data_IF_221060844490
#
_entry.id   IF_221060844490
#
_cell.length_a   1.000
_cell.length_b   1.000
_cell.length_c   1.000
_cell.angle_alpha   90.00
_cell.angle_beta   90.00
_cell.angle_gamma   90.00
#
_symmetry.space_group_name_H-M   'P 1'
#
loop_
_entity.id
_entity.type
_entity.pdbx_description
1 polymer ?
#
# COMPACT_ATOMS: atom_id res chain seq x y z
N UNK A 1 -9.99 8.55 -7.18
CA UNK A 1 -9.36 7.98 -7.31
C UNK A 1 -9.27 6.05 -7.01
N UNK A 2 -9.79 5.44 -6.25
CA UNK A 2 -10.20 4.04 -6.53
C UNK A 2 -11.32 3.70 -7.23
N UNK A 3 -12.26 4.17 -7.47
CA UNK A 3 -13.45 3.80 -8.57
C UNK A 3 -12.55 3.77 -10.08
N UNK A 4 -11.51 4.32 -10.04
CA UNK A 4 -10.85 4.30 -11.41
C UNK A 4 -9.60 3.25 -11.64
N UNK A 5 -9.15 3.11 -10.25
CA UNK A 5 -7.60 2.09 -10.12
C UNK A 5 -8.87 0.77 -10.09
N UNK A 6 -9.73 0.85 -9.86
CA UNK A 6 -10.74 -0.85 -9.88
C UNK A 6 -10.71 -0.87 -11.43
N UNK A 7 -11.56 -0.06 -12.39
CA UNK A 7 -12.24 -0.19 -13.53
C UNK A 7 -10.42 -0.51 -14.26
N UNK A 8 -9.41 0.22 -13.99
CA UNK A 8 -8.22 -0.11 -14.50
C UNK A 8 -7.99 -1.21 -14.55
N UNK A 9 -7.67 -1.94 -13.15
CA UNK A 9 -7.43 -3.35 -13.02
C UNK A 9 -7.93 -4.46 -13.86
N UNK A 10 -9.46 -4.17 -13.61
CA UNK A 10 -10.02 -5.69 -14.75
C UNK A 10 -9.79 -5.29 -16.19
N UNK A 11 -9.07 -4.12 -16.90
CA UNK A 11 -8.82 -4.21 -18.21
C UNK A 11 -7.37 -4.65 -17.92
N UNK A 12 -5.98 -5.06 -17.36
CA UNK A 12 -5.15 -5.80 -17.73
C UNK A 12 -5.13 -7.24 -17.61
N UNK A 13 -4.19 -7.55 -18.03
CA UNK A 13 -3.88 -9.32 -17.95
C UNK A 13 -4.38 -9.76 -16.75
N UNK A 14 -4.84 -10.65 -16.35
CA UNK A 14 -5.34 -11.16 -15.19
C UNK A 14 -3.83 -12.39 -15.17
N UNK A 15 -3.45 -12.42 -15.54
CA UNK A 15 -1.89 -13.44 -15.66
C UNK A 15 -0.23 -12.64 -15.41
N UNK A 16 -0.70 -11.43 -15.51
CA UNK A 16 0.47 -10.56 -14.76
C UNK A 16 0.57 -9.46 -13.98
N UNK A 17 1.36 -9.62 -13.00
CA UNK A 17 1.15 -8.87 -11.56
C UNK A 17 0.95 -6.95 -11.83
N UNK A 18 0.22 -6.79 -11.21
CA UNK A 18 -0.17 -5.52 -11.28
C UNK A 18 0.65 -4.89 -10.25
N UNK A 19 1.70 -3.66 -10.66
CA UNK A 19 2.40 -2.66 -9.86
C UNK A 19 1.33 -1.02 -9.86
N UNK A 20 1.29 -0.70 -8.36
CA UNK A 20 1.24 0.68 -7.80
C UNK A 20 2.12 1.33 -7.15
N UNK A 21 2.98 2.14 -8.07
CA UNK A 21 3.81 2.88 -7.06
C UNK A 21 3.28 4.03 -6.51
N UNK A 22 4.16 4.66 -5.25
CA UNK A 22 3.81 5.90 -4.80
C UNK A 22 2.59 5.77 -4.31
N UNK A 23 2.31 4.81 -3.52
CA UNK A 23 1.38 4.49 -2.48
C UNK A 23 1.69 3.97 -1.31
N UNK A 24 1.49 4.62 -0.21
CA UNK A 24 2.07 4.10 1.02
C UNK A 24 1.21 3.76 2.86
N UNK A 25 0.20 4.50 2.59
CA UNK A 25 -0.25 4.72 3.41
C UNK A 25 -1.26 3.26 3.90
N UNK A 26 -1.19 2.84 4.81
CA UNK A 26 -1.79 1.34 5.47
C UNK A 26 -3.41 1.27 4.74
N UNK A 27 -3.80 2.02 5.13
CA UNK A 27 -5.33 1.90 4.38
C UNK A 27 -5.47 2.40 2.98
N UNK A 28 -4.43 3.07 2.21
CA UNK A 28 -4.72 3.23 1.19
C UNK A 28 -4.22 2.00 0.12
N UNK A 29 -2.95 1.09 0.81
CA UNK A 29 -2.34 0.25 0.18
C UNK A 29 -3.70 -0.93 0.19
N UNK A 30 -3.97 -0.84 1.62
CA UNK A 30 -5.19 -2.26 1.90
C UNK A 30 -6.52 -1.43 0.61
N UNK A 31 -6.74 -0.40 0.68
CA UNK A 31 -8.06 -0.20 -0.59
C UNK A 31 -7.65 -0.77 -1.80
N UNK A 32 -6.01 -0.36 -2.34
CA UNK A 32 -5.53 -0.94 -3.51
C UNK A 32 -5.62 -2.04 -3.84
N UNK A 33 -5.24 -2.94 -3.36
CA UNK A 33 -5.10 -4.25 -2.97
C UNK A 33 -6.75 -4.88 -2.83
N UNK A 34 -7.74 -4.02 -2.70
CA UNK A 34 -9.29 -4.22 -2.87
C UNK A 34 -9.60 -4.17 -4.52
N UNK A 35 -8.95 -3.46 -5.17
CA UNK A 35 -8.90 -3.10 -6.18
C UNK A 35 -7.99 -3.94 -7.43
N UNK A 36 -7.29 -4.76 -6.83
CA UNK A 36 -6.56 -6.06 -7.67
C UNK A 36 -5.09 -5.46 -7.86
N UNK A 37 -4.47 -4.48 -6.99
CA UNK A 37 -3.11 -4.48 -7.12
C UNK A 37 -2.32 -5.62 -6.05
N UNK A 38 -1.64 -5.62 -7.02
CA UNK A 38 -0.46 -6.88 -6.30
C UNK A 38 0.73 -6.66 -5.92
N UNK A 39 1.16 -5.56 -5.97
CA UNK A 39 2.68 -4.61 -5.37
C UNK A 39 2.92 -3.45 -5.70
N UNK A 40 3.49 -3.01 -4.48
CA UNK A 40 3.85 -1.84 -3.54
C UNK A 40 5.05 -1.77 -3.20
N UNK A 41 5.36 -0.40 -3.68
CA UNK A 41 6.89 0.18 -3.35
C UNK A 41 7.39 0.31 -2.02
N UNK A 42 8.28 0.25 -1.00
CA UNK A 42 8.54 -0.17 0.32
C UNK A 42 9.41 1.54 0.87
N UNK A 43 9.54 2.31 0.20
CA UNK A 43 10.03 3.81 0.37
C UNK A 43 9.47 4.31 1.43
N UNK A 44 8.83 4.99 1.56
CA UNK A 44 8.00 4.95 2.94
C UNK A 44 8.53 4.93 4.36
N UNK A 45 8.36 3.21 4.77
CA UNK A 45 8.48 2.93 5.54
C UNK A 45 10.39 3.35 5.86
N UNK A 46 10.94 2.79 5.10
CA UNK A 46 12.61 3.37 4.97
C UNK A 46 12.76 4.74 5.29
N UNK A 47 11.58 5.71 4.65
CA UNK A 47 12.05 7.11 5.06
C UNK A 47 11.93 7.92 6.09
N UNK A 48 10.61 6.81 6.95
CA UNK A 48 10.35 7.09 8.14
C UNK A 48 11.17 6.69 9.08
N UNK A 49 12.14 5.22 9.22
CA UNK A 49 12.73 5.12 9.52
C UNK A 49 14.32 5.70 9.68
N UNK A 50 14.54 6.27 8.33
CA UNK A 50 15.35 7.33 8.73
C UNK A 50 15.65 8.11 9.24
N UNK A 51 14.47 8.87 9.57
CA UNK A 51 13.58 10.30 10.33
C UNK A 51 13.96 9.93 11.68
N UNK A 52 13.90 8.44 12.14
CA UNK A 52 13.87 8.38 13.46
C UNK A 52 11.69 8.10 14.40
N UNK A 53 11.75 7.69 12.90
CA UNK A 53 9.91 7.94 12.92
C UNK A 53 9.51 6.33 12.86
N UNK A 54 8.67 5.62 14.12
CA UNK A 54 7.99 4.43 13.93
C UNK A 54 6.28 4.59 13.09
N UNK A 55 6.14 3.66 12.73
CA UNK A 55 4.29 3.43 12.37
C UNK A 55 4.16 2.57 13.00
N UNK A 56 2.78 2.69 14.20
CA UNK A 56 2.08 2.02 14.95
C UNK A 56 1.07 1.55 14.80
N UNK A 57 0.34 0.62 15.02
CA UNK A 57 -1.15 0.36 14.56
C UNK A 57 -1.79 0.75 16.03
N UNK A 58 -2.97 1.46 15.45
CA UNK A 58 -3.78 1.53 16.70
C UNK A 58 -4.08 0.74 17.43
N UNK A 59 -4.18 0.72 18.87
CA UNK A 59 -3.69 -0.28 20.09
C UNK A 59 -2.79 -0.74 20.03
N UNK A 60 -1.39 -0.92 19.30
CA UNK A 60 -0.27 -1.22 20.02
C UNK A 60 0.16 -0.67 21.39
N UNK A 61 0.74 -1.01 22.31
CA UNK A 61 0.95 -1.19 23.29
C UNK A 61 2.42 -1.85 23.60
N UNK A 62 3.50 -0.57 23.83
CA UNK A 62 5.07 -1.39 24.17
C UNK A 62 5.15 -2.17 25.37
N UNK A 63 5.70 -3.51 25.15
CA UNK A 63 5.72 -5.02 25.98
C UNK A 63 7.34 -3.94 27.14
N UNK A 64 6.81 -3.88 28.54
CA UNK A 64 7.56 -3.25 29.69
C UNK A 64 8.63 -4.55 29.66
#
# INVERSE_FOLDING_TARGET
MFTILQKLCLQLPPDLPRILPDIWQPDEVARAVTCGVDIFDGTLPFRLSRSGLAWLYPGWTPTS
#
